data_IF_065532486077
#
_entry.id   IF_065532486077
#
_cell.length_a   1.000
_cell.length_b   1.000
_cell.length_c   1.000
_cell.angle_alpha   90.00
_cell.angle_beta   90.00
_cell.angle_gamma   90.00
#
_symmetry.space_group_name_H-M   'P 1'
#
loop_
_entity.id
_entity.type
_entity.pdbx_description
1 polymer ?
#
# COMPACT_ATOMS: atom_id res chain seq x y z
N UNK A 1 -14.36 -20.41 -2.84
CA UNK A 1 -13.93 -20.89 -2.28
C UNK A 1 -13.36 -22.13 -1.80
N UNK A 2 -12.13 -22.66 -1.34
CA UNK A 2 -12.33 -24.30 -1.27
C UNK A 2 -12.52 -24.20 0.24
N UNK A 3 -12.90 -25.33 0.82
CA UNK A 3 -13.59 -26.12 2.11
C UNK A 3 -12.28 -25.14 2.84
N UNK A 4 -11.16 -25.69 2.83
CA UNK A 4 -9.90 -25.16 4.14
C UNK A 4 -10.08 -23.44 4.45
N UNK A 5 -10.48 -22.85 3.26
CA UNK A 5 -10.45 -21.79 3.60
C UNK A 5 -11.74 -20.76 3.99
N UNK A 6 -12.89 -21.55 3.74
CA UNK A 6 -14.20 -21.72 4.76
C UNK A 6 -13.90 -22.34 5.85
N UNK A 7 -13.13 -23.50 6.35
CA UNK A 7 -13.16 -23.51 7.57
C UNK A 7 -12.22 -22.76 8.28
N UNK A 8 -10.90 -22.26 8.07
CA UNK A 8 -10.31 -20.92 8.19
C UNK A 8 -11.17 -19.96 8.80
N UNK A 9 -12.28 -19.48 7.99
CA UNK A 9 -12.93 -18.60 8.61
C UNK A 9 -13.79 -18.26 9.82
N UNK A 10 -14.11 -19.75 9.87
CA UNK A 10 -15.18 -20.29 11.07
C UNK A 10 -14.71 -20.02 12.46
N UNK A 11 -13.40 -20.15 12.20
CA UNK A 11 -12.62 -19.38 13.59
C UNK A 11 -12.26 -18.03 13.65
N UNK A 12 -13.00 -17.38 12.72
CA UNK A 12 -11.77 -16.04 13.23
C UNK A 12 -13.73 -14.98 13.01
N UNK A 13 -14.16 -14.85 13.74
CA UNK A 13 -15.73 -14.38 13.70
C UNK A 13 -15.48 -12.61 13.05
N UNK A 14 -14.32 -12.15 13.73
CA UNK A 14 -14.04 -10.58 13.35
C UNK A 14 -13.64 -10.45 11.27
N UNK A 15 -13.64 -11.71 10.73
CA UNK A 15 -13.68 -11.99 9.31
C UNK A 15 -14.82 -12.47 8.78
N UNK A 16 -16.02 -12.53 9.51
CA UNK A 16 -17.57 -12.60 8.77
C UNK A 16 -18.00 -11.89 7.73
N UNK A 17 -17.84 -10.45 7.71
CA UNK A 17 -18.15 -9.69 7.14
C UNK A 17 -17.09 -9.97 5.54
N UNK A 18 -16.32 -10.78 5.53
CA UNK A 18 -15.63 -10.81 3.96
C UNK A 18 -15.48 -12.10 3.88
N UNK A 19 -15.90 -13.43 4.79
CA UNK A 19 -16.26 -14.60 4.35
C UNK A 19 -18.06 -14.23 3.52
N UNK A 20 -18.90 -13.20 4.19
CA UNK A 20 -19.98 -13.32 2.92
C UNK A 20 -19.99 -12.56 2.30
N UNK A 21 -18.81 -11.50 2.02
CA UNK A 21 -18.88 -10.90 0.81
C UNK A 21 -17.87 -11.31 -0.27
N UNK A 22 -17.38 -12.93 -0.10
CA UNK A 22 -16.75 -13.93 -1.11
C UNK A 22 -17.88 -14.81 -1.59
N UNK A 23 -18.57 -15.12 -0.30
CA UNK A 23 -19.75 -16.04 -0.83
C UNK A 23 -20.88 -15.89 -1.81
N UNK A 24 -21.03 -14.42 -1.77
CA UNK A 24 -22.06 -13.67 -2.47
C UNK A 24 -21.43 -13.00 -3.86
N UNK A 25 -19.86 -12.70 -3.40
CA UNK A 25 -19.04 -12.77 -4.95
C UNK A 25 -19.56 -14.21 -5.72
N UNK A 26 -18.94 -14.97 -4.99
CA UNK A 26 -18.82 -16.49 -6.04
C UNK A 26 -20.55 -16.83 -6.46
N UNK A 27 -21.57 -16.60 -6.20
CA UNK A 27 -22.60 -16.71 -6.30
C UNK A 27 -23.05 -15.75 -7.55
N UNK A 28 -22.50 -14.70 -7.28
CA UNK A 28 -23.34 -13.22 -8.21
C UNK A 28 -22.37 -12.85 -9.26
N UNK A 29 -21.00 -12.85 -9.38
CA UNK A 29 -20.29 -12.46 -10.10
C UNK A 29 -19.45 -13.66 -10.85
N UNK A 30 -19.51 -13.24 -12.06
CA UNK A 30 -18.68 -14.01 -13.09
C UNK A 30 -17.24 -13.90 -12.62
N UNK A 31 -16.13 -15.13 -12.85
CA UNK A 31 -15.15 -15.14 -12.62
C UNK A 31 -14.39 -14.52 -13.38
N UNK A 32 -13.72 -13.32 -13.90
CA UNK A 32 -12.98 -12.60 -14.66
C UNK A 32 -11.84 -13.38 -15.64
N UNK A 33 -12.52 -13.95 -16.99
CA UNK A 33 -11.69 -14.63 -17.42
C UNK A 33 -10.21 -14.63 -17.59
N UNK A 34 -8.94 -15.39 -17.79
CA UNK A 34 -7.50 -15.76 -17.43
C UNK A 34 -7.19 -14.34 -19.06
N UNK A 35 -7.86 -14.66 -19.52
CA UNK A 35 -7.44 -13.71 -21.22
C UNK A 35 -7.33 -12.22 -21.02
N UNK A 36 -9.23 -11.95 -20.14
CA UNK A 36 -9.26 -10.40 -19.89
C UNK A 36 -8.00 -9.96 -19.15
N UNK A 37 -7.50 -10.95 -17.81
CA UNK A 37 -6.57 -9.93 -16.97
C UNK A 37 -5.20 -9.84 -17.79
N UNK A 38 -4.98 -10.61 -18.40
CA UNK A 38 -3.50 -10.73 -19.21
C UNK A 38 -3.26 -9.52 -19.94
N UNK A 39 -4.87 -9.40 -20.82
CA UNK A 39 -5.04 -8.34 -21.76
C UNK A 39 -5.02 -6.75 -20.72
N UNK A 40 -5.61 -6.78 -19.98
CA UNK A 40 -5.37 -5.52 -18.91
C UNK A 40 -4.00 -5.34 -18.13
N UNK A 41 -3.51 -6.24 -17.97
CA UNK A 41 -1.97 -6.51 -17.96
C UNK A 41 -1.34 -5.66 -18.95
N UNK A 42 -1.08 -6.16 -20.06
CA UNK A 42 -0.25 -5.77 -21.14
C UNK A 42 -0.84 -4.35 -21.20
N UNK A 43 -2.23 -4.06 -21.43
CA UNK A 43 -2.18 -2.53 -21.62
C UNK A 43 -2.11 -1.49 -20.45
N UNK A 44 -2.00 -1.85 -19.41
CA UNK A 44 -1.91 -1.00 -18.39
C UNK A 44 0.05 -1.31 -17.86
N UNK A 45 0.54 -2.01 -18.07
CA UNK A 45 2.58 -1.98 -18.73
C UNK A 45 2.44 -0.84 -19.57
N UNK A 46 1.82 -1.44 -20.96
CA UNK A 46 2.49 -0.25 -22.00
C UNK A 46 1.93 0.75 -21.69
N UNK A 47 0.70 1.14 -20.94
CA UNK A 47 0.33 2.92 -20.58
C UNK A 47 1.67 3.12 -19.77
N UNK A 48 1.54 2.71 -18.52
CA UNK A 48 3.01 3.00 -17.77
C UNK A 48 4.05 3.31 -18.14
N UNK A 49 4.52 2.35 -19.17
CA UNK A 49 5.66 2.39 -19.76
C UNK A 49 5.37 3.93 -20.96
N UNK A 50 4.62 4.42 -21.59
CA UNK A 50 4.31 5.30 -22.12
C UNK A 50 4.28 6.81 -21.66
N UNK A 51 3.59 6.54 -19.87
CA UNK A 51 3.68 7.78 -19.04
C UNK A 51 4.75 7.94 -17.86
N UNK A 52 6.07 6.93 -18.21
CA UNK A 52 6.64 6.64 -16.95
C UNK A 52 7.71 7.88 -17.51
N UNK A 53 8.09 8.57 -16.03
CA UNK A 53 8.73 10.03 -15.66
C UNK A 53 9.99 9.34 -14.47
N UNK A 54 11.19 9.73 -15.13
CA UNK A 54 12.39 9.99 -13.77
C UNK A 54 11.74 10.57 -12.62
N UNK A 55 12.37 10.08 -11.45
CA UNK A 55 11.87 10.27 -9.92
C UNK A 55 12.36 11.60 -10.16
N UNK A 56 13.65 12.42 -10.72
CA UNK A 56 13.63 13.83 -10.44
C UNK A 56 12.89 14.85 -11.36
N UNK A 57 12.13 14.34 -12.02
CA UNK A 57 10.93 15.21 -12.50
C UNK A 57 10.03 15.07 -11.60
N UNK A 58 9.50 14.55 -10.95
CA UNK A 58 8.43 13.91 -10.16
C UNK A 58 8.84 15.00 -8.84
N UNK A 59 9.93 14.86 -8.15
CA UNK A 59 10.68 15.55 -6.97
C UNK A 59 10.51 17.13 -7.21
N UNK A 60 11.15 17.54 -8.53
CA UNK A 60 10.82 18.87 -9.16
C UNK A 60 9.71 19.46 -9.34
N UNK A 61 8.46 18.67 -9.59
CA UNK A 61 7.30 19.09 -9.92
C UNK A 61 6.46 19.01 -8.62
N UNK A 62 6.60 18.49 -7.24
CA UNK A 62 6.42 18.74 -6.53
C UNK A 62 7.50 19.40 -5.62
N UNK A 63 8.00 20.22 -5.84
CA UNK A 63 9.16 21.42 -5.39
C UNK A 63 9.74 20.63 -4.34
N UNK A 64 10.38 19.41 -4.08
CA UNK A 64 11.18 18.87 -3.24
C UNK A 64 12.47 20.05 -2.90
N UNK A 65 12.77 19.86 -1.88
CA UNK A 65 13.78 20.62 -1.79
C UNK A 65 14.87 19.90 -0.58
N UNK A 66 14.41 18.63 -0.19
CA UNK A 66 15.24 17.72 0.39
C UNK A 66 16.77 17.39 -0.43
N UNK A 67 17.60 16.71 0.15
CA UNK A 67 18.83 15.37 -0.03
C UNK A 67 17.94 13.99 -0.18
N UNK A 68 17.62 13.80 -2.03
CA UNK A 68 17.96 12.16 -1.87
C UNK A 68 18.51 11.35 -1.22
N UNK A 69 18.62 10.86 -0.47
CA UNK A 69 18.80 9.49 -0.08
C UNK A 69 18.59 8.28 -0.10
N UNK A 70 19.27 7.20 -0.01
CA UNK A 70 18.53 5.89 0.68
C UNK A 70 17.83 5.68 1.58
N UNK A 71 17.13 4.94 2.12
CA UNK A 71 16.57 4.84 3.59
C UNK A 71 17.81 3.86 4.35
N UNK A 72 18.09 3.43 3.28
CA UNK A 72 19.53 2.19 3.98
C UNK A 72 20.68 2.97 3.84
N UNK A 73 20.80 4.18 3.25
CA UNK A 73 21.87 4.66 3.27
C UNK A 73 21.81 6.01 5.17
N UNK A 74 20.43 6.00 5.16
CA UNK A 74 20.12 7.06 6.16
C UNK A 74 19.94 6.48 7.92
N UNK A 75 19.55 4.88 8.17
CA UNK A 75 19.58 4.10 8.42
C UNK A 75 19.95 2.59 8.57
N UNK A 76 21.73 2.68 8.15
CA UNK A 76 21.98 1.51 8.07
C UNK A 76 21.84 0.19 9.12
N UNK A 77 22.15 0.22 9.98
CA UNK A 77 21.84 -0.22 11.12
C UNK A 77 20.39 -0.92 11.22
N UNK A 78 19.05 -0.35 11.29
CA UNK A 78 17.50 -0.75 11.38
C UNK A 78 17.39 -1.61 9.64
N UNK A 79 18.21 -1.13 8.78
CA UNK A 79 17.62 -1.87 7.64
C UNK A 79 18.29 -3.06 7.27
N UNK A 80 20.06 -3.35 7.78
CA UNK A 80 20.24 -4.34 7.78
C UNK A 80 19.81 -5.45 8.39
N UNK A 81 19.38 -5.22 9.66
CA UNK A 81 18.46 -5.82 10.85
C UNK A 81 17.24 -6.08 10.24
N UNK A 82 16.40 -5.47 9.91
CA UNK A 82 15.09 -5.27 9.17
C UNK A 82 15.55 -6.50 8.25
N UNK A 83 16.79 -6.38 7.27
CA UNK A 83 16.77 -7.53 6.34
C UNK A 83 17.02 -9.13 6.80
N UNK A 84 18.02 -8.78 7.89
CA UNK A 84 17.94 -10.38 8.40
C UNK A 84 16.74 -10.76 9.03
N UNK A 85 15.84 -9.84 9.70
CA UNK A 85 14.62 -10.86 10.32
C UNK A 85 14.08 -10.82 8.83
N UNK A 86 13.54 -10.45 7.96
CA UNK A 86 12.95 -10.50 6.88
C UNK A 86 13.62 -11.87 6.08
N UNK A 87 14.48 -12.50 6.13
CA UNK A 87 15.56 -13.03 5.38
C UNK A 87 15.07 -14.70 6.00
N UNK A 88 15.17 -14.37 7.62
CA UNK A 88 15.20 -15.58 8.33
C UNK A 88 13.40 -15.90 7.99
N UNK A 89 12.85 -15.38 7.58
CA UNK A 89 11.00 -15.69 7.60
C UNK A 89 10.79 -16.67 7.26
N UNK A 90 10.18 -17.84 7.36
CA UNK A 90 9.55 -18.84 6.68
C UNK A 90 9.00 -18.47 5.82
N UNK A 91 7.61 -16.97 5.43
CA UNK A 91 6.95 -17.14 4.67
C UNK A 91 7.51 -15.78 3.67
N UNK A 92 7.39 -16.08 2.55
CA UNK A 92 7.84 -15.30 1.70
C UNK A 92 6.36 -13.79 1.60
N UNK A 93 6.52 -12.47 1.71
CA UNK A 93 5.50 -11.88 1.82
C UNK A 93 5.87 -10.76 0.99
N UNK A 94 6.77 -10.45 0.06
CA UNK A 94 7.37 -8.99 -0.73
C UNK A 94 8.19 -9.07 -0.33
N UNK A 95 9.18 -7.80 -1.21
CA UNK A 95 10.05 -7.17 -0.59
C UNK A 95 10.17 -5.77 -0.40
N UNK A 96 11.05 -4.86 0.22
CA UNK A 96 10.66 -4.02 0.27
C UNK A 96 10.03 -2.58 -0.79
N UNK A 97 10.52 -2.74 -2.18
CA UNK A 97 10.03 -2.01 -3.59
C UNK A 97 10.55 -0.79 -3.30
N UNK A 98 10.23 0.52 -3.74
CA UNK A 98 10.11 1.64 -4.04
C UNK A 98 10.28 2.69 -2.65
N UNK A 99 10.25 2.09 -1.28
CA UNK A 99 10.20 2.50 -0.30
C UNK A 99 10.43 3.96 0.21
N UNK A 100 12.01 4.71 -0.27
CA UNK A 100 12.18 5.68 -0.28
C UNK A 100 11.87 6.95 -1.25
N UNK A 101 10.87 6.48 -1.48
CA UNK A 101 9.83 7.06 -2.17
C UNK A 101 8.86 8.09 -0.59
N UNK A 102 8.04 6.61 -0.28
CA UNK A 102 7.44 7.01 0.86
C UNK A 102 7.93 7.92 2.20
N UNK A 103 9.18 7.62 2.57
CA UNK A 103 10.37 8.19 3.37
C UNK A 103 9.97 9.51 3.18
N UNK A 104 10.67 9.79 2.03
CA UNK A 104 10.89 11.33 1.83
C UNK A 104 9.30 11.88 1.71
N UNK A 105 8.90 11.29 0.99
CA UNK A 105 7.56 12.50 1.22
C UNK A 105 6.59 12.44 2.37
N UNK A 106 6.87 11.38 3.23
CA UNK A 106 6.25 11.59 4.90
C UNK A 106 7.45 12.75 5.07
N UNK A 107 8.80 13.56 5.18
CA UNK A 107 9.21 13.91 5.26
C UNK A 107 8.99 15.70 4.76
N UNK A 108 8.63 15.62 3.49
CA UNK A 108 7.81 17.09 2.49
C UNK A 108 6.55 17.12 2.96
N UNK A 109 5.98 16.69 3.16
CA UNK A 109 4.20 16.73 3.84
C UNK A 109 4.52 17.57 4.95
N UNK A 110 5.73 16.87 5.81
CA UNK A 110 5.80 17.04 7.06
C UNK A 110 4.15 16.16 7.80
N UNK A 111 4.01 15.02 7.61
CA UNK A 111 2.92 14.58 7.66
C UNK A 111 2.59 13.91 9.28
N UNK A 112 1.02 13.89 8.96
CA UNK A 112 1.02 13.94 10.46
C UNK A 112 -0.12 12.37 10.55
N UNK A 113 -0.98 12.28 9.38
CA UNK A 113 -1.64 11.18 9.46
C UNK A 113 -1.19 10.34 8.14
N UNK A 114 -0.58 9.02 8.21
CA UNK A 114 -0.32 8.59 6.99
C UNK A 114 -1.16 6.92 7.20
N UNK A 115 -2.21 6.64 5.87
CA UNK A 115 -2.61 5.78 5.44
C UNK A 115 -2.19 4.66 5.05
N UNK A 116 -1.71 3.70 5.40
CA UNK A 116 -1.43 2.09 4.88
C UNK A 116 -2.38 1.14 4.67
N UNK A 117 -2.21 0.66 3.47
CA UNK A 117 -2.95 -0.47 2.80
C UNK A 117 -2.28 -2.11 2.68
N UNK A 118 -1.90 -3.32 3.09
CA UNK A 118 -1.17 -4.29 2.82
C UNK A 118 0.57 -3.76 3.75
N UNK A 119 0.52 -4.78 4.33
CA UNK A 119 1.79 -4.84 5.52
C UNK A 119 2.69 -5.49 4.93
N UNK A 120 2.56 -6.78 4.42
CA UNK A 120 3.02 -7.54 4.45
C UNK A 120 4.18 -8.03 5.28
N UNK A 121 5.54 -7.95 5.23
CA UNK A 121 7.25 -7.70 6.35
C UNK A 121 7.04 -6.68 7.29
N UNK A 122 6.53 -5.31 6.50
CA UNK A 122 6.59 -4.45 7.24
C UNK A 122 7.60 -2.96 6.40
N UNK A 123 7.94 -3.38 5.31
CA UNK A 123 8.96 -2.44 4.97
C UNK A 123 8.44 -1.23 4.26
N UNK A 124 7.36 -0.97 3.88
CA UNK A 124 6.74 0.77 3.55
C UNK A 124 6.44 1.07 4.87
N UNK A 125 5.67 0.05 6.28
CA UNK A 125 5.09 0.82 7.35
C UNK A 125 6.53 1.33 8.21
N UNK A 126 7.71 0.26 8.23
CA UNK A 126 9.26 0.78 8.37
C UNK A 126 9.56 2.29 8.07
N UNK A 127 9.51 2.36 7.12
CA UNK A 127 9.90 3.67 6.98
C UNK A 127 9.13 4.79 6.61
N UNK A 128 7.92 4.77 6.74
CA UNK A 128 6.74 5.50 7.03
C UNK A 128 7.04 6.20 8.53
N UNK A 129 7.45 5.08 9.07
CA UNK A 129 7.58 5.09 10.95
C UNK A 129 9.02 5.47 11.47
N UNK A 130 10.18 5.47 10.56
CA UNK A 130 11.35 6.23 10.44
C UNK A 130 11.15 7.59 10.30
N UNK A 131 10.50 8.00 9.08
CA UNK A 131 10.48 9.51 8.45
C UNK A 131 9.52 10.18 9.94
N UNK A 132 7.92 9.37 10.56
CA UNK A 132 7.37 10.10 11.17
C UNK A 132 8.38 10.35 12.87
N UNK A 133 8.79 9.48 13.24
CA UNK A 133 9.69 9.64 14.38
C UNK A 133 10.99 10.19 14.10
N UNK A 134 12.06 10.86 13.18
CA UNK A 134 12.25 11.91 12.99
C UNK A 134 11.98 13.36 12.80
N UNK A 135 10.90 13.41 12.33
CA UNK A 135 9.87 14.03 12.73
C UNK A 135 9.76 14.66 13.94
N UNK A 136 9.61 13.77 14.93
CA UNK A 136 9.32 13.69 16.05
C UNK A 136 7.31 13.56 16.72
N UNK A 137 6.87 13.65 15.49
CA UNK A 137 5.07 13.41 14.94
C UNK A 137 4.70 12.56 14.05
N UNK A 138 3.14 12.69 14.29
CA UNK A 138 2.68 11.78 13.41
C UNK A 138 2.49 10.07 13.91
N UNK A 139 1.03 9.78 13.21
CA UNK A 139 0.84 8.43 13.52
C UNK A 139 0.81 7.69 12.12
N UNK A 140 0.93 6.71 11.58
CA UNK A 140 1.05 5.79 10.70
C UNK A 140 -0.54 4.43 11.05
N UNK A 141 -1.46 4.38 10.11
CA UNK A 141 -2.36 3.33 10.15
C UNK A 141 -2.37 2.77 8.99
N UNK A 142 -2.08 1.36 9.17
CA UNK A 142 -1.59 0.19 8.36
C UNK A 142 -3.21 -0.82 8.50
N UNK A 143 -3.19 -1.53 7.65
CA UNK A 143 -4.45 -2.23 7.23
C UNK A 143 -3.58 -3.37 6.60
N UNK A 144 -3.77 -4.72 6.95
CA UNK A 144 -3.47 -6.39 6.59
C UNK A 144 -4.29 -7.39 6.67
N UNK A 145 -5.25 -7.90 5.95
CA UNK A 145 -5.77 -8.84 5.90
C UNK A 145 -5.17 -10.05 6.25
N UNK A 146 -5.55 -10.70 7.34
CA UNK A 146 -4.90 -11.83 7.85
C UNK A 146 -4.91 -12.89 6.55
N UNK A 147 -3.94 -13.94 5.81
CA UNK A 147 -4.21 -14.43 4.84
C UNK A 147 -4.53 -15.90 4.96
N UNK A 148 -5.48 -16.11 4.94
CA UNK A 148 -5.88 -17.80 4.52
C UNK A 148 -5.13 -18.77 4.50
N UNK A 149 -4.70 -19.47 5.74
CA UNK A 149 -3.49 -21.22 5.65
C UNK A 149 -2.38 -20.40 5.19
N UNK A 150 -1.86 -19.29 5.58
CA UNK A 150 -0.58 -19.17 5.27
C UNK A 150 0.52 -19.10 6.61
N UNK A 151 -0.31 -19.09 7.68
CA UNK A 151 0.77 -19.20 9.07
C UNK A 151 1.00 -17.64 9.32
N UNK A 152 1.17 -16.68 8.28
CA UNK A 152 2.25 -15.65 8.71
C UNK A 152 1.75 -14.33 9.75
N UNK A 153 0.59 -14.47 10.09
CA UNK A 153 -0.07 -13.82 11.28
C UNK A 153 1.26 -13.20 12.27
N UNK A 154 2.19 -13.99 12.57
CA UNK A 154 3.33 -13.34 13.51
C UNK A 154 4.22 -12.75 12.77
N UNK A 155 4.59 -12.59 11.54
CA UNK A 155 5.65 -11.88 10.98
C UNK A 155 4.95 -10.83 10.10
N UNK A 156 3.37 -10.45 10.05
CA UNK A 156 3.44 -9.29 9.41
C UNK A 156 4.07 -8.09 10.03
N UNK A 157 4.67 -6.89 9.81
CA UNK A 157 5.08 -6.14 9.97
C UNK A 157 6.55 -6.69 11.44
N UNK A 158 7.05 -7.53 11.41
CA UNK A 158 7.84 -7.88 12.09
C UNK A 158 9.58 -7.21 11.76
N UNK A 159 9.53 -6.68 10.80
CA UNK A 159 10.45 -5.86 10.10
C UNK A 159 10.74 -4.60 11.21
N UNK A 160 9.56 -4.12 11.42
CA UNK A 160 9.04 -3.10 12.31
C UNK A 160 9.47 -2.70 14.22
N UNK A 161 10.88 -1.98 14.52
CA UNK A 161 11.09 -2.29 15.85
C UNK A 161 10.58 -1.70 16.58
N UNK A 162 10.51 -2.66 17.88
CA UNK A 162 9.48 -2.06 19.09
C UNK A 162 9.40 -0.58 19.23
N UNK A 163 10.73 0.43 19.19
CA UNK A 163 10.63 1.66 20.11
C UNK A 163 9.75 2.29 18.82
N UNK A 164 9.44 1.94 17.64
CA UNK A 164 8.57 2.95 16.29
C UNK A 164 7.51 2.55 16.83
N UNK A 165 6.68 1.36 17.22
CA UNK A 165 5.41 0.39 17.57
C UNK A 165 4.57 2.11 18.20
N UNK A 166 4.77 2.86 19.30
CA UNK A 166 4.11 3.30 19.68
C UNK A 166 3.41 4.92 18.37
N UNK A 167 3.83 4.71 17.57
CA UNK A 167 3.04 5.68 16.43
C UNK A 167 2.48 4.51 15.39
N UNK A 168 2.39 3.51 15.35
CA UNK A 168 1.73 3.11 14.37
C UNK A 168 0.47 1.88 15.26
N UNK A 169 -0.43 2.41 14.30
CA UNK A 169 -1.66 1.25 14.50
C UNK A 169 -2.05 0.36 13.33
N UNK A 170 -1.35 -0.72 13.92
CA UNK A 170 -2.36 -1.94 12.87
C UNK A 170 -3.12 -2.66 13.37
N UNK A 171 -4.18 -2.61 11.74
CA UNK A 171 -5.63 -3.20 12.06
C UNK A 171 -5.45 -4.42 10.99
N UNK A 172 -5.34 -5.74 11.80
CA UNK A 172 -5.44 -6.87 11.07
C UNK A 172 -6.75 -7.36 10.35
N UNK A 173 -7.43 -6.66 9.61
CA UNK A 173 -8.67 -6.78 8.80
C UNK A 173 -8.53 -6.28 7.48
N UNK A 174 -9.83 -6.65 6.87
CA UNK A 174 -9.71 -6.36 5.29
C UNK A 174 -9.51 -4.95 5.14
N UNK A 175 -9.55 -4.28 3.98
CA UNK A 175 -9.11 -2.65 3.66
C UNK A 175 -11.24 -2.29 3.97
N UNK A 176 -11.88 -3.25 3.16
CA UNK A 176 -13.46 -3.14 3.55
C UNK A 176 -13.80 -2.60 4.60
N UNK A 177 -13.45 -3.76 5.75
CA UNK A 177 -13.97 -3.37 7.24
C UNK A 177 -13.11 -2.39 7.65
N UNK A 178 -11.68 -2.57 7.78
CA UNK A 178 -10.56 -1.49 8.11
C UNK A 178 -11.06 -0.27 7.75
N UNK A 179 -10.42 0.19 6.68
CA UNK A 179 -10.18 1.95 6.12
C UNK A 179 -11.68 2.52 6.56
N UNK A 180 -12.58 2.15 6.45
CA UNK A 180 -13.60 2.88 7.04
C UNK A 180 -13.60 3.37 8.71
N UNK A 181 -13.13 3.06 9.70
CA UNK A 181 -13.08 2.79 11.05
C UNK A 181 -12.13 4.13 10.86
N UNK A 182 -10.42 3.64 10.14
CA UNK A 182 -9.82 4.62 9.93
C UNK A 182 -9.82 5.72 9.99
N UNK A 183 -10.63 6.41 8.70
CA UNK A 183 -11.06 7.17 7.72
C UNK A 183 -12.48 8.07 8.30
N UNK A 184 -13.13 7.12 9.41
CA UNK A 184 -14.01 8.08 10.25
C UNK A 184 -13.17 8.43 11.92
N UNK A 185 -12.05 8.14 12.12
CA UNK A 185 -11.07 8.74 13.33
C UNK A 185 -10.23 9.60 12.88
N UNK A 186 -9.69 9.32 11.02
CA UNK A 186 -9.14 10.32 10.47
C UNK A 186 -9.98 11.30 9.15
N UNK A 187 -10.61 12.37 9.60
CA UNK A 187 -11.51 12.34 8.46
C UNK A 187 -10.72 13.01 7.25
N UNK A 188 -9.19 13.62 7.60
CA UNK A 188 -7.96 14.44 6.59
C UNK A 188 -6.79 13.39 7.03
N UNK A 189 -6.35 13.07 5.97
CA UNK A 189 -5.35 12.38 5.80
C UNK A 189 -4.05 12.91 4.87
N UNK A 190 -2.22 13.11 5.55
CA UNK A 190 -1.34 13.80 4.22
C UNK A 190 -1.06 12.46 3.12
N UNK A 191 -1.13 11.55 3.30
CA UNK A 191 -0.26 10.57 2.62
C UNK A 191 -1.17 9.14 2.68
N UNK A 192 -1.23 8.60 1.53
CA UNK A 192 -2.24 7.44 1.58
C UNK A 192 -1.04 6.25 0.57
N UNK A 193 -0.56 5.56 0.89
CA UNK A 193 -0.37 4.02 0.68
C UNK A 193 -1.30 2.93 0.43
N UNK A 194 -1.01 2.42 -0.84
CA UNK A 194 -2.01 1.29 -1.70
C UNK A 194 -1.30 0.29 -2.06
N UNK A 195 -1.28 -0.77 -1.45
CA UNK A 195 -0.65 -2.01 -1.73
C UNK A 195 -1.23 -3.48 -1.36
N UNK A 196 -2.40 -3.19 -0.88
CA UNK A 196 -3.15 -4.44 -0.94
C UNK A 196 -3.94 -5.40 -1.78
N UNK A 197 -5.25 -5.09 -2.17
CA UNK A 197 -6.24 -5.83 -3.23
C UNK A 197 -5.57 -5.24 -4.49
N UNK A 198 -5.07 -6.37 -5.26
CA UNK A 198 -4.73 -5.79 -6.57
C UNK A 198 -5.13 -6.35 -7.51
N UNK A 199 -6.53 -6.30 -7.05
CA UNK A 199 -7.89 -6.90 -8.32
C UNK A 199 -8.12 -5.38 -8.88
N UNK A 200 -8.88 -5.03 -9.87
CA UNK A 200 -9.76 -3.84 -10.58
C UNK A 200 -10.59 -3.10 -9.30
N UNK A 201 -11.55 -4.04 -8.94
CA UNK A 201 -12.57 -3.28 -7.83
C UNK A 201 -12.34 -3.37 -6.59
N UNK A 202 -10.92 -3.77 -5.87
CA UNK A 202 -9.90 -3.32 -4.59
C UNK A 202 -9.54 -2.01 -5.22
N UNK A 203 -8.87 -2.12 -6.05
CA UNK A 203 -8.20 -0.96 -5.82
C UNK A 203 -9.42 0.60 -6.58
N UNK A 204 -10.44 0.42 -7.30
CA UNK A 204 -11.47 1.00 -7.43
C UNK A 204 -12.27 1.16 -6.74
N UNK A 205 -12.00 0.50 -5.05
CA UNK A 205 -13.41 0.80 -3.83
C UNK A 205 -11.99 1.83 -2.51
N UNK A 206 -10.69 1.15 -3.10
CA UNK A 206 -9.27 1.75 -1.89
C UNK A 206 -9.25 3.24 -2.04
N UNK A 207 -8.86 3.28 -3.71
CA UNK A 207 -8.61 4.57 -4.34
C UNK A 207 -9.78 5.73 -3.94
N UNK A 208 -10.81 5.37 -4.07
CA UNK A 208 -11.94 6.66 -4.54
C UNK A 208 -12.03 6.65 -2.38
N UNK A 209 -11.79 5.68 -1.48
CA UNK A 209 -11.94 6.11 -0.34
C UNK A 209 -11.03 6.81 0.34
N UNK A 210 -9.35 6.80 -0.13
CA UNK A 210 -8.44 7.03 0.55
C UNK A 210 -8.24 8.78 -0.06
N UNK A 211 -8.56 8.57 -1.27
CA UNK A 211 -8.64 9.94 -2.02
C UNK A 211 -9.73 10.85 -1.54
N UNK A 212 -10.96 10.61 -1.17
CA UNK A 212 -11.80 11.30 -0.15
C UNK A 212 -11.56 12.07 1.18
N UNK A 213 -10.34 11.03 1.33
CA UNK A 213 -9.92 11.72 2.95
C UNK A 213 -8.43 12.77 2.66
N UNK A 214 -7.92 12.42 1.60
CA UNK A 214 -6.77 12.81 1.56
C UNK A 214 -7.33 14.37 1.77
N UNK A 215 -5.88 15.16 2.19
CA UNK A 215 -6.22 17.19 2.55
C UNK A 215 -6.15 17.30 0.92
N UNK A 216 -5.94 18.72 0.66
CA UNK A 216 -5.65 19.64 -0.43
C UNK A 216 -3.74 19.08 -0.42
N UNK A 217 -3.17 19.01 -1.48
CA UNK A 217 -1.35 18.73 -1.41
C UNK A 217 -1.38 17.84 -0.86
N UNK A 218 -2.38 16.74 -0.26
CA UNK A 218 -1.58 15.25 0.06
C UNK A 218 -1.51 14.30 -1.01
N UNK A 219 -0.67 13.52 -0.94
CA UNK A 219 -0.58 12.35 -2.13
C UNK A 219 -1.24 10.63 -2.10
N UNK A 220 -1.69 10.23 -2.69
CA UNK A 220 -1.78 8.44 -2.94
C UNK A 220 -0.71 7.90 -3.97
N UNK A 221 -0.38 7.19 -3.33
CA UNK A 221 0.84 6.40 -3.62
C UNK A 221 0.39 5.07 -4.13
N UNK A 222 0.44 4.04 -5.14
CA UNK A 222 -0.03 3.22 -5.08
C UNK A 222 0.85 2.39 -5.67
N UNK A 223 1.31 1.09 -5.54
CA UNK A 223 2.20 -0.18 -5.73
C UNK A 223 1.46 -1.08 -7.27
N UNK A 224 2.65 -1.06 -7.97
CA UNK A 224 2.05 -2.55 -8.96
C UNK A 224 0.81 -1.63 -9.86
N UNK A 225 0.96 -0.55 -10.42
CA UNK A 225 0.17 -0.18 -10.86
C UNK A 225 -0.21 -0.41 -12.17
N UNK A 226 0.97 -1.28 -13.06
CA UNK A 226 0.76 -2.59 -14.15
C UNK A 226 0.10 -3.49 -14.50
N UNK A 227 -0.57 -3.98 -13.00
CA UNK A 227 -1.02 -5.30 -13.18
C UNK A 227 -2.93 -5.26 -13.71
N UNK A 228 -3.06 -3.96 -13.86
CA UNK A 228 -4.40 -3.83 -14.71
C UNK A 228 -4.59 -2.35 -14.52
N UNK A 229 -5.76 -2.07 -15.48
CA UNK A 229 -5.54 -0.47 -15.97
C UNK A 229 -6.69 0.40 -14.36
N UNK A 230 -6.86 -0.39 -13.52
CA UNK A 230 -7.79 0.80 -12.44
C UNK A 230 -6.82 2.11 -11.55
N UNK A 231 -5.80 1.89 -11.55
CA UNK A 231 -5.16 3.45 -11.45
C UNK A 231 -5.37 4.27 -12.59
N UNK A 232 -5.00 4.20 -13.87
CA UNK A 232 -5.19 4.58 -15.26
C UNK A 232 -6.93 5.50 -15.23
N UNK A 233 -7.55 4.58 -15.01
CA UNK A 233 -9.10 4.84 -14.92
C UNK A 233 -9.33 5.52 -13.51
N UNK A 234 -8.59 5.84 -12.45
CA UNK A 234 -9.14 6.14 -11.67
C UNK A 234 -8.01 7.73 -11.45
N UNK A 235 -7.43 7.88 -11.99
CA UNK A 235 -6.92 9.37 -12.29
C UNK A 235 -7.45 10.33 -13.22
N UNK A 236 -8.00 9.30 -14.74
CA UNK A 236 -8.71 9.50 -15.94
C UNK A 236 -10.16 10.35 -15.35
N UNK A 237 -10.81 9.57 -13.93
CA UNK A 237 -11.77 10.15 -13.63
C UNK A 237 -11.81 11.38 -12.81
N UNK A 238 -10.75 10.96 -11.66
CA UNK A 238 -10.20 12.01 -10.83
C UNK A 238 -10.09 13.66 -11.89
N UNK A 239 -9.52 13.35 -12.95
CA UNK A 239 -8.91 14.90 -13.68
C UNK A 239 -7.57 15.03 -13.44
N UNK A 240 -6.67 14.14 -12.85
CA UNK A 240 -5.16 14.08 -12.15
C UNK A 240 -4.31 13.37 -13.50
N UNK A 241 -3.20 14.45 -14.06
CA UNK A 241 -2.35 13.36 -14.18
C UNK A 241 -1.14 13.29 -13.15
N UNK A 242 -1.08 11.64 -13.17
CA UNK A 242 -0.41 10.53 -12.03
C UNK A 242 1.35 11.14 -12.85
N UNK A 243 2.19 11.25 -11.89
CA UNK A 243 3.28 10.10 -12.11
C UNK A 243 3.76 9.18 -11.66
N UNK A 244 3.86 8.72 -13.00
CA UNK A 244 4.29 6.81 -12.82
C UNK A 244 5.50 6.61 -12.81
N UNK A 245 6.34 6.54 -11.83
CA UNK A 245 7.54 5.88 -11.54
C UNK A 245 8.12 4.72 -11.79
N UNK A 246 9.13 4.31 -12.36
CA UNK A 246 9.54 2.61 -12.45
C UNK A 246 10.31 2.31 -11.86
N UNK A 247 9.77 1.26 -11.15
CA UNK A 247 10.38 0.18 -9.88
C UNK A 247 11.06 -1.33 -10.48
N UNK A 248 11.57 -1.43 -9.48
CA UNK A 248 12.43 -2.70 -9.66
C UNK A 248 11.86 -3.88 -10.33
N UNK A 249 12.24 -4.88 -10.84
CA UNK A 249 11.51 -6.04 -11.40
C UNK A 249 10.73 -5.79 -13.05
N UNK A 250 10.19 -4.01 -13.53
CA UNK A 250 9.78 -3.92 -14.68
C UNK A 250 8.30 -3.64 -14.04
N UNK A 251 8.63 -3.19 -12.26
CA UNK A 251 7.46 -2.97 -11.55
C UNK A 251 6.81 -1.30 -12.32
N UNK A 252 5.84 -0.57 -11.78
CA UNK A 252 5.45 0.86 -11.61
C UNK A 252 4.98 1.28 -10.26
N UNK A 253 5.31 2.39 -9.94
CA UNK A 253 4.59 3.22 -8.95
C UNK A 253 3.74 4.65 -9.42
N UNK A 254 2.68 4.13 -9.02
CA UNK A 254 1.90 5.92 -9.41
C UNK A 254 1.71 6.44 -8.31
N UNK A 255 1.76 7.43 -8.65
CA UNK A 255 1.17 8.70 -7.90
C UNK A 255 0.10 10.02 -8.33
N UNK A 256 -0.68 9.98 -7.52
CA UNK A 256 -1.86 11.07 -7.42
C UNK A 256 -1.19 11.97 -6.24
N UNK A 257 -1.34 14.05 -6.80
CA UNK A 257 -1.55 14.50 -5.85
C UNK A 257 -3.32 15.42 -5.60
N UNK A 258 -3.52 15.27 -4.54
CA UNK A 258 -4.65 15.99 -4.60
C UNK A 258 -4.91 17.47 -4.53
#
# INVERSE_FOLDING_TARGET
>A
MNFRSFVWFLGRPALYPELFRRLGRSLTTPRTPRSHREKQKILSADWCAGNACPREDFLRDVGFQGEWRKVSEIHPDIWRRAGEIAGSCPVRMGGAGEVDLLYHLCLHLQADRVVETGVAHGWSSLVILLALDRMGRGTLASTDMPYALRRNDRYIGCVVPENLRDRWKLIRLPDRDALPKVLREWPAIDLAHYDSDKSERGRAWGYRRLWSALRPGGFLISDDIHDNLAFRVFSEKIRRKPWVLPARGGAYVGILKK
#
